data_IF_566687577806
#
_entry.id   IF_566687577806
#
_cell.length_a   1.000
_cell.length_b   1.000
_cell.length_c   1.000
_cell.angle_alpha   90.00
_cell.angle_beta   90.00
_cell.angle_gamma   90.00
#
_symmetry.space_group_name_H-M   'P 1'
#
loop_
_entity.id
_entity.type
_entity.pdbx_description
1 polymer ?
#
# COMPACT_ATOMS: atom_id res chain seq x y z
N UNK A 1 36.24 -38.63 43.74
CA UNK A 1 35.65 -39.07 42.76
C UNK A 1 34.56 -38.03 42.21
N UNK A 2 34.68 -36.94 41.57
CA UNK A 2 33.93 -36.31 41.50
C UNK A 2 32.91 -36.55 40.42
N UNK A 3 31.79 -36.57 40.33
CA UNK A 3 30.68 -37.29 39.24
C UNK A 3 30.46 -35.46 37.95
N UNK A 4 30.98 -35.52 37.07
CA UNK A 4 30.37 -34.25 36.66
C UNK A 4 29.28 -34.42 35.77
N UNK A 5 28.35 -33.52 36.30
CA UNK A 5 26.89 -33.94 35.56
C UNK A 5 27.15 -33.42 34.44
N UNK A 6 26.82 -33.37 32.80
CA UNK A 6 26.74 -32.56 31.49
C UNK A 6 25.24 -32.64 31.27
N UNK A 7 24.88 -31.17 31.53
CA UNK A 7 23.56 -30.59 31.29
C UNK A 7 23.50 -30.78 29.64
N UNK A 8 23.25 -31.32 29.29
CA UNK A 8 23.06 -30.93 27.65
C UNK A 8 21.70 -29.62 27.57
N UNK A 9 21.88 -28.46 27.47
CA UNK A 9 20.99 -28.08 26.73
C UNK A 9 20.77 -28.24 25.52
N UNK A 10 19.50 -27.99 25.40
CA UNK A 10 18.62 -28.50 23.52
C UNK A 10 18.59 -27.20 23.30
N UNK A 11 19.00 -26.79 22.55
CA UNK A 11 18.58 -25.44 21.78
C UNK A 11 17.63 -25.52 20.87
N UNK A 12 15.91 -25.79 21.83
CA UNK A 12 15.44 -25.44 20.86
C UNK A 12 14.73 -24.72 19.55
N UNK A 13 15.40 -25.17 18.18
CA UNK A 13 15.42 -23.81 17.39
C UNK A 13 14.15 -24.14 17.01
N UNK A 14 12.95 -23.09 17.15
CA UNK A 14 11.81 -22.69 16.69
C UNK A 14 12.03 -22.49 15.82
N UNK A 15 12.02 -23.52 14.61
CA UNK A 15 11.67 -22.78 13.48
C UNK A 15 10.14 -21.82 13.01
N UNK A 16 10.65 -20.54 12.90
CA UNK A 16 8.98 -20.19 12.50
C UNK A 16 8.61 -20.37 11.23
N UNK A 17 7.26 -20.55 11.29
CA UNK A 17 7.06 -20.91 10.05
C UNK A 17 6.66 -19.81 9.01
N UNK A 18 7.14 -20.19 7.55
CA UNK A 18 6.72 -19.52 6.90
C UNK A 18 6.16 -18.14 6.97
N UNK A 19 4.47 -18.39 7.19
CA UNK A 19 2.96 -17.76 7.17
C UNK A 19 3.25 -16.55 8.38
N UNK A 20 4.18 -17.60 9.56
CA UNK A 20 4.04 -16.25 10.90
C UNK A 20 5.43 -15.15 10.80
N UNK A 21 6.32 -15.86 9.56
CA UNK A 21 7.08 -14.48 9.23
C UNK A 21 6.76 -13.49 8.58
N UNK A 22 5.91 -13.68 7.74
CA UNK A 22 5.01 -12.59 6.63
C UNK A 22 4.29 -11.79 7.88
N UNK A 23 3.56 -12.24 8.37
CA UNK A 23 2.48 -11.89 9.58
C UNK A 23 3.60 -10.79 10.37
N UNK A 24 4.08 -11.35 11.05
CA UNK A 24 5.01 -10.70 11.55
C UNK A 24 6.10 -9.26 10.64
N UNK A 25 6.54 -9.50 9.53
CA UNK A 25 7.04 -8.64 8.36
C UNK A 25 5.74 -7.41 8.12
N UNK A 26 4.69 -7.89 7.76
CA UNK A 26 3.04 -7.01 7.60
C UNK A 26 3.17 -6.32 8.67
N UNK A 27 3.00 -6.24 10.01
CA UNK A 27 2.12 -5.86 10.89
C UNK A 27 2.12 -4.69 10.83
N UNK A 28 3.67 -3.57 10.99
CA UNK A 28 3.78 -2.57 10.79
C UNK A 28 2.95 -2.01 9.57
N UNK A 29 3.35 -2.32 8.61
CA UNK A 29 2.92 -1.78 6.61
C UNK A 29 1.21 -1.96 7.50
N UNK A 30 0.48 -2.89 7.89
CA UNK A 30 -1.14 -2.65 7.67
C UNK A 30 -1.75 -2.34 9.18
N UNK A 31 -0.45 -1.53 9.73
CA UNK A 31 -1.32 -1.23 10.98
C UNK A 31 -1.52 0.50 10.37
N UNK A 32 -0.35 0.88 9.70
CA UNK A 32 -0.29 2.16 9.04
C UNK A 32 -1.76 2.30 8.20
N UNK A 33 -1.64 1.21 7.42
CA UNK A 33 -3.20 1.29 6.22
C UNK A 33 -4.19 1.41 7.14
N UNK A 34 -4.41 0.70 8.32
CA UNK A 34 -5.79 0.85 8.95
C UNK A 34 -6.00 2.30 9.23
N UNK A 35 -4.70 2.72 10.14
CA UNK A 35 -5.02 4.20 10.67
C UNK A 35 -4.60 5.40 9.55
N UNK A 36 -4.67 4.93 8.47
CA UNK A 36 -4.49 6.43 7.20
C UNK A 36 -6.46 5.91 6.63
N UNK A 37 -6.76 4.59 6.56
CA UNK A 37 -8.09 4.71 6.23
C UNK A 37 -8.99 5.31 7.46
N UNK A 38 -8.96 4.87 8.77
CA UNK A 38 -9.45 5.81 10.21
C UNK A 38 -9.36 7.23 9.77
N UNK A 39 -8.31 7.66 9.34
CA UNK A 39 -7.76 8.90 9.26
C UNK A 39 -8.55 9.69 8.31
N UNK A 40 -9.12 9.26 6.97
CA UNK A 40 -9.57 9.30 6.17
C UNK A 40 -11.14 9.66 5.96
N UNK A 41 -11.99 8.33 6.66
CA UNK A 41 -13.79 8.13 7.40
C UNK A 41 -13.73 9.64 8.12
N UNK A 42 -12.14 9.92 9.24
CA UNK A 42 -12.83 10.92 10.11
C UNK A 42 -12.02 12.43 9.14
N UNK A 43 -11.75 12.50 7.90
CA UNK A 43 -11.49 13.84 7.49
C UNK A 43 -10.30 14.01 7.98
N UNK A 44 -9.23 13.62 8.53
CA UNK A 44 -8.15 13.99 8.44
C UNK A 44 -7.10 13.54 7.53
N UNK A 45 -7.56 14.39 6.43
CA UNK A 45 -6.33 13.59 5.34
C UNK A 45 -4.88 14.29 5.61
N UNK A 46 -4.71 15.22 6.38
CA UNK A 46 -3.55 15.51 6.72
C UNK A 46 -2.42 14.07 7.21
N UNK A 47 -3.56 13.45 8.27
CA UNK A 47 -2.76 12.07 9.45
C UNK A 47 -3.21 10.72 7.93
N UNK A 48 -3.64 10.78 7.09
CA UNK A 48 -4.09 10.13 6.48
C UNK A 48 -3.22 10.10 5.65
N UNK A 49 -2.57 11.10 4.48
CA UNK A 49 -1.56 11.18 3.63
C UNK A 49 0.03 10.66 4.37
N UNK A 50 0.33 11.25 5.49
CA UNK A 50 1.35 10.65 6.70
C UNK A 50 1.33 9.27 6.87
N UNK A 51 0.00 8.51 7.50
CA UNK A 51 0.15 7.01 7.33
C UNK A 51 0.64 6.03 6.05
N UNK A 52 -0.20 6.51 5.04
CA UNK A 52 0.12 6.11 3.26
C UNK A 52 1.24 6.51 3.06
N UNK A 53 1.67 7.79 3.24
CA UNK A 53 3.03 7.61 2.88
C UNK A 53 4.30 6.45 3.87
N UNK A 54 3.78 6.17 5.19
CA UNK A 54 4.64 5.21 5.85
C UNK A 54 3.85 3.90 5.34
N UNK A 55 2.94 3.54 5.04
CA UNK A 55 2.73 2.19 4.37
C UNK A 55 3.74 2.16 3.18
N UNK A 56 4.22 3.22 2.47
CA UNK A 56 5.22 2.96 1.02
C UNK A 56 6.16 2.65 1.82
N UNK A 57 6.35 3.76 2.72
CA UNK A 57 7.67 3.47 2.81
C UNK A 57 8.32 2.66 3.95
N UNK A 58 7.58 1.57 4.61
CA UNK A 58 7.81 0.54 5.24
C UNK A 58 7.81 -0.69 4.31
N UNK A 59 7.24 -0.77 3.64
CA UNK A 59 7.34 -1.59 2.39
C UNK A 59 8.44 -1.59 1.56
N UNK A 60 8.82 -0.71 1.26
CA UNK A 60 10.00 -0.41 0.61
C UNK A 60 11.33 -1.05 1.64
N UNK A 61 11.55 -1.37 2.41
CA UNK A 61 12.26 -1.69 3.36
C UNK A 61 12.11 -2.87 3.59
N UNK A 62 11.27 -3.75 2.90
CA UNK A 62 10.62 -5.03 3.07
C UNK A 62 12.18 -5.97 1.96
N UNK A 63 12.26 -7.09 2.26
CA UNK A 63 13.04 -7.58 1.49
C UNK A 63 12.63 -7.81 -0.15
N UNK A 64 13.59 -7.87 -1.07
CA UNK A 64 13.01 -7.87 -2.93
C UNK A 64 12.06 -9.28 -3.00
N UNK A 65 12.33 -10.30 -2.21
CA UNK A 65 12.03 -11.54 -2.41
C UNK A 65 10.16 -11.74 -1.92
N UNK A 66 9.91 -11.20 -0.49
CA UNK A 66 8.89 -10.64 -0.08
C UNK A 66 7.65 -9.70 -0.56
N UNK A 67 8.76 -8.66 -1.01
CA UNK A 67 7.79 -7.48 -1.95
C UNK A 67 7.58 -7.93 -3.10
N UNK A 68 8.40 -9.19 -3.97
CA UNK A 68 8.47 -9.50 -5.30
C UNK A 68 6.76 -10.48 -4.84
N UNK A 69 6.45 -11.43 -4.02
CA UNK A 69 5.39 -12.86 -3.51
C UNK A 69 4.32 -11.69 -3.66
N UNK A 70 4.39 -10.64 -2.35
CA UNK A 70 3.53 -9.86 -2.69
C UNK A 70 2.61 -8.77 -3.57
N UNK A 71 3.54 -8.61 -4.17
CA UNK A 71 3.04 -8.15 -5.43
C UNK A 71 2.33 -9.19 -6.87
N UNK A 72 3.16 -10.42 -6.61
CA UNK A 72 2.16 -11.25 -7.64
C UNK A 72 0.99 -12.02 -6.62
N UNK A 73 0.89 -11.61 -5.04
CA UNK A 73 -0.58 -12.11 -4.80
C UNK A 73 -1.60 -11.21 -4.47
N UNK A 74 -1.11 -9.91 -5.55
CA UNK A 74 -2.06 -8.88 -5.04
C UNK A 74 -2.16 -8.24 -6.59
N UNK A 75 -3.32 -8.83 -7.34
CA UNK A 75 -3.27 -7.89 -8.65
C UNK A 75 -3.31 -6.38 -8.83
N UNK A 76 -1.94 -6.09 -9.69
CA UNK A 76 -1.77 -5.03 -9.75
C UNK A 76 -0.63 -4.21 -8.83
N UNK A 77 -0.07 -5.06 -7.51
CA UNK A 77 0.75 -5.00 -6.99
C UNK A 77 0.15 -4.70 -5.54
N UNK A 78 1.10 -4.99 -3.97
CA UNK A 78 0.36 -4.60 -3.03
C UNK A 78 0.27 -3.48 -2.60
N UNK A 79 0.79 -2.33 -2.90
CA UNK A 79 0.66 -0.93 -2.87
C UNK A 79 -0.23 -0.36 -3.55
N UNK A 80 -0.84 -0.80 -4.30
CA UNK A 80 -1.58 0.12 -5.29
C UNK A 80 -3.05 0.58 -4.60
N UNK A 81 -3.82 0.11 -3.97
CA UNK A 81 -4.72 1.10 -2.86
C UNK A 81 -4.06 2.22 -2.01
N UNK A 82 -3.14 2.07 -1.67
CA UNK A 82 -2.48 3.06 -0.69
C UNK A 82 -1.96 3.91 -1.93
N UNK A 83 -1.48 4.08 -3.21
CA UNK A 83 -1.39 4.90 -4.26
C UNK A 83 -2.44 5.78 -4.31
N UNK A 84 -3.80 5.21 -4.56
CA UNK A 84 -5.27 5.62 -4.64
C UNK A 84 -5.39 6.60 -3.49
N UNK A 85 -5.24 5.79 -2.36
CA UNK A 85 -5.78 6.34 -0.93
C UNK A 85 -5.10 7.82 -0.32
N UNK A 86 -3.45 7.61 -0.73
CA UNK A 86 -2.99 8.48 -1.30
C UNK A 86 -2.97 9.94 -1.56
N UNK A 87 -3.33 9.64 -3.01
CA UNK A 87 -3.98 10.40 -3.80
C UNK A 87 -5.30 11.60 -3.64
N UNK A 88 -6.02 10.33 -2.79
CA UNK A 88 -7.56 11.20 -2.44
C UNK A 88 -7.26 12.09 -1.05
N UNK A 89 -6.48 11.76 -0.72
CA UNK A 89 -5.79 12.25 1.15
C UNK A 89 -5.26 13.51 0.31
N UNK A 90 -4.15 13.28 -0.61
CA UNK A 90 -3.77 14.96 -1.28
C UNK A 90 -4.54 15.29 -1.62
N UNK A 91 -5.66 15.31 -2.80
CA UNK A 91 -5.98 16.20 -3.23
C UNK A 91 -7.22 16.37 -2.36
N UNK A 92 -7.85 15.85 -1.16
CA UNK A 92 -8.46 16.99 -0.18
C UNK A 92 -7.90 17.86 0.32
N UNK A 93 -6.24 17.90 0.59
CA UNK A 93 -5.23 18.68 1.16
C UNK A 93 -4.91 19.89 0.40
N UNK A 94 -5.69 19.65 -0.73
CA UNK A 94 -4.80 20.90 -2.51
C UNK A 94 -4.05 20.60 -2.49
N UNK A 95 -2.93 19.70 -2.45
CA UNK A 95 -1.58 19.00 -2.82
C UNK A 95 -1.78 18.68 -4.35
N UNK A 96 -2.08 19.45 -5.13
CA UNK A 96 -2.41 18.92 -6.44
C UNK A 96 -1.54 18.33 -7.20
N UNK A 97 -0.08 18.61 -7.34
CA UNK A 97 0.73 18.28 -8.04
C UNK A 97 0.87 16.39 -7.20
N UNK A 98 1.19 16.60 -6.27
CA UNK A 98 1.06 15.08 -5.43
C UNK A 98 0.48 14.20 -5.26
N UNK A 99 -0.94 14.74 -5.65
CA UNK A 99 -2.24 13.42 -5.97
C UNK A 99 -1.91 13.27 -6.85
N UNK A 100 -1.74 14.26 -8.25
CA UNK A 100 -1.38 13.08 -9.34
C UNK A 100 -0.40 13.02 -9.61
N UNK A 101 0.83 12.65 -9.28
CA UNK A 101 1.87 11.97 -8.77
C UNK A 101 1.24 10.44 -8.53
N UNK A 102 0.19 10.71 -7.36
CA UNK A 102 0.15 9.33 -6.60
C UNK A 102 -0.60 8.46 -7.18
N UNK A 103 -1.84 9.30 -8.21
CA UNK A 103 -2.97 8.62 -8.65
C UNK A 103 -2.29 8.08 -10.07
N UNK A 104 -0.93 8.51 -10.20
CA UNK A 104 -0.33 8.72 -11.52
C UNK A 104 0.35 7.00 -11.28
N UNK A 105 1.27 6.49 -9.87
CA UNK A 105 1.61 5.55 -9.14
C UNK A 105 0.44 4.50 -8.99
N UNK A 106 -0.84 4.47 -9.11
CA UNK A 106 -1.75 3.91 -8.67
C UNK A 106 -2.46 3.59 -10.29
N UNK A 107 -2.41 4.31 -11.38
CA UNK A 107 -2.64 3.67 -12.41
C UNK A 107 -1.16 2.81 -13.22
N UNK A 108 -0.08 3.10 -12.93
CA UNK A 108 1.30 2.63 -13.32
C UNK A 108 0.96 1.10 -12.69
N UNK A 109 0.70 0.58 -11.66
CA UNK A 109 0.59 -0.77 -10.87
C UNK A 109 -0.41 -1.73 -11.82
N UNK A 110 -1.07 -0.91 -13.11
CA UNK A 110 -2.05 -1.72 -13.72
C UNK A 110 -3.51 -1.94 -12.94
N UNK A 111 -4.46 -2.92 -12.96
CA UNK A 111 -5.79 -3.33 -12.63
C UNK A 111 -6.26 -2.34 -12.34
N UNK A 112 -6.36 -0.90 -12.60
CA UNK A 112 -7.36 0.07 -12.51
C UNK A 112 -8.67 -0.27 -12.12
N UNK A 113 -9.65 0.75 -11.15
CA UNK A 113 -11.08 0.68 -11.33
C UNK A 113 -11.04 2.50 -12.09
N UNK A 114 -10.96 2.10 -13.65
CA UNK A 114 -11.14 3.80 -14.37
C UNK A 114 -12.67 4.22 -13.77
N UNK A 115 -13.66 3.70 -13.64
CA UNK A 115 -14.82 3.98 -13.77
C UNK A 115 -14.93 4.67 -12.36
N UNK A 116 -14.73 3.65 -11.12
CA UNK A 116 -14.63 4.39 -9.80
C UNK A 116 -13.99 5.92 -9.74
N UNK A 117 -12.43 5.89 -10.37
CA UNK A 117 -11.80 6.65 -9.90
C UNK A 117 -12.42 8.26 -10.95
N UNK A 118 -12.64 8.41 -11.97
CA UNK A 118 -13.37 9.53 -12.51
C UNK A 118 -14.91 9.88 -11.76
N UNK A 119 -15.57 9.54 -11.17
CA UNK A 119 -16.25 9.08 -10.24
C UNK A 119 -16.81 9.93 -9.20
N UNK A 120 -14.83 9.39 -8.33
CA UNK A 120 -14.94 9.78 -7.06
C UNK A 120 -14.83 11.10 -6.76
N UNK A 121 -15.56 11.50 -5.94
CA UNK A 121 -15.35 13.06 -5.48
C UNK A 121 -13.90 13.38 -4.55
N UNK A 122 -13.62 12.82 -4.08
CA UNK A 122 -12.06 13.00 -3.60
C UNK A 122 -11.18 13.21 -4.33
N UNK A 123 -11.13 12.94 -5.21
CA UNK A 123 -10.24 13.36 -6.54
C UNK A 123 -10.56 14.97 -7.24
N UNK A 124 -11.87 15.42 -7.25
CA UNK A 124 -12.14 16.72 -7.84
C UNK A 124 -11.03 17.98 -7.84
N UNK A 125 -10.53 18.09 -6.72
CA UNK A 125 -9.67 18.98 -7.09
C UNK A 125 -8.47 18.76 -7.40
N UNK A 126 -7.97 17.77 -8.32
CA UNK A 126 -7.15 17.54 -9.43
C UNK A 126 -7.90 17.19 -10.49
N UNK A 127 -9.10 16.85 -11.07
CA UNK A 127 -9.37 16.92 -12.28
C UNK A 127 -9.22 17.85 -13.56
N UNK A 128 -9.19 19.29 -12.89
CA UNK A 128 -8.13 20.73 -14.06
C UNK A 128 -6.67 20.82 -14.40
N UNK A 129 -5.73 19.67 -13.31
CA UNK A 129 -4.51 19.66 -13.16
C UNK A 129 -4.46 18.68 -14.57
N UNK A 130 -2.94 19.34 -15.57
CA UNK A 130 -3.06 18.99 -16.61
C UNK A 130 -2.34 17.42 -16.76
N UNK A 131 -1.73 16.83 -15.39
CA UNK A 131 -1.59 15.57 -15.71
C UNK A 131 -2.69 14.82 -15.57
N UNK A 132 -3.96 14.89 -15.02
CA UNK A 132 -4.80 14.34 -14.73
C UNK A 132 -5.64 13.63 -15.92
N UNK A 133 -5.86 14.74 -17.14
CA UNK A 133 -6.11 13.80 -18.24
C UNK A 133 -5.46 12.96 -18.90
N UNK A 134 -4.17 12.94 -18.70
CA UNK A 134 -2.95 11.98 -19.78
C UNK A 134 -3.22 10.82 -18.75
N UNK A 135 -3.52 10.60 -17.27
CA UNK A 135 -3.93 9.68 -16.23
C UNK A 135 -4.77 9.04 -16.54
N UNK A 136 -6.27 9.74 -16.72
CA UNK A 136 -7.63 9.31 -16.86
C UNK A 136 -7.25 8.30 -18.27
N UNK A 137 -6.83 9.06 -19.35
CA UNK A 137 -6.55 8.20 -20.92
C UNK A 137 -5.70 6.81 -20.68
N UNK A 138 -4.74 7.04 -19.73
CA UNK A 138 -4.16 5.70 -19.16
C UNK A 138 -4.96 4.36 -18.76
N UNK A 139 -5.48 4.94 -17.38
CA UNK A 139 -6.65 3.89 -17.23
C UNK A 139 -7.71 3.76 -18.01
N UNK A 140 -8.11 4.66 -18.88
CA UNK A 140 -9.24 3.82 -19.94
C UNK A 140 -9.10 3.00 -21.11
N UNK A 141 -7.72 2.67 -21.43
CA UNK A 141 -6.82 1.87 -22.25
C UNK A 141 -6.59 0.69 -21.50
N UNK A 142 -6.40 0.83 -20.11
CA UNK A 142 -6.33 -0.59 -19.42
C UNK A 142 -7.50 -0.85 -18.99
N UNK A 143 -8.63 -0.50 -19.55
CA UNK A 143 -10.16 -0.55 -19.09
C UNK A 143 -10.37 -1.24 -17.36
N UNK A 144 -11.44 -1.28 -17.27
CA UNK A 144 -12.28 -1.61 -15.23
C UNK A 144 -11.67 -3.00 -15.51
N UNK A 145 -11.12 -2.83 -14.14
CA UNK A 145 -10.56 -4.11 -13.33
C UNK A 145 -12.25 -5.02 -13.33
N UNK A 146 -12.52 -5.35 -14.43
CA UNK A 146 -13.98 -6.24 -14.63
C UNK A 146 -13.80 -7.81 -14.14
N UNK A 147 -14.35 -8.01 -12.85
CA UNK A 147 -14.87 -9.16 -12.20
C UNK A 147 -15.20 -10.19 -13.11
N UNK A 148 -14.64 -10.89 -14.12
CA UNK A 148 -14.76 -11.93 -14.79
C UNK A 148 -15.63 -12.98 -13.78
#
# INVERSE_FOLDING_TARGET
MKKLLLSVVAAFCITASPAQSYEVLLAPVDSCSVRGDRAMEAKKYAEAEREYREVIRLFGTLPDSVRTQLDEWNYGGYLRGEYYNLACAQSRLNKRRAAVASLAAYVDCGNCDYSWMIEDPDLDNIRSEKGYAEIVEKAREQGDFMWI
#
